data_IF_363650723112
#
_entry.id   IF_363650723112
#
_cell.length_a   1.000
_cell.length_b   1.000
_cell.length_c   1.000
_cell.angle_alpha   90.00
_cell.angle_beta   90.00
_cell.angle_gamma   90.00
#
_symmetry.space_group_name_H-M   'P 1'
#
loop_
_entity.id
_entity.type
_entity.pdbx_description
1 polymer ?
#
# COMPACT_ATOMS: atom_id res chain seq x y z
N UNK A 1 42.47 -9.79 -19.75
CA UNK A 1 42.10 -8.10 -20.54
C UNK A 1 42.27 -6.96 -19.39
N UNK A 2 43.04 -6.25 -18.90
CA UNK A 2 43.00 -5.40 -17.66
C UNK A 2 41.79 -4.59 -17.60
N UNK A 3 41.22 -4.47 -16.48
CA UNK A 3 40.13 -3.49 -15.97
C UNK A 3 40.81 -1.68 -15.55
N UNK A 4 40.69 -1.26 -16.41
CA UNK A 4 41.30 0.42 -15.99
C UNK A 4 41.30 0.99 -14.48
N UNK A 5 41.50 2.02 -14.10
CA UNK A 5 41.57 2.33 -12.84
C UNK A 5 40.40 2.54 -12.32
N UNK A 6 40.01 2.45 -11.31
CA UNK A 6 38.70 3.00 -11.01
C UNK A 6 38.93 4.29 -10.15
N UNK A 7 38.42 5.20 -10.22
CA UNK A 7 38.20 6.70 -9.32
C UNK A 7 37.34 7.44 -9.39
N UNK A 8 36.17 8.05 -8.93
CA UNK A 8 36.20 8.55 -7.81
C UNK A 8 34.97 8.07 -7.43
N UNK A 9 35.05 7.35 -5.99
CA UNK A 9 33.43 6.72 -5.00
C UNK A 9 33.55 4.92 -4.66
N UNK A 10 34.83 4.09 -4.17
CA UNK A 10 34.54 2.80 -4.33
C UNK A 10 33.52 1.98 -2.88
N UNK A 11 32.81 3.18 -2.94
CA UNK A 11 31.27 2.30 -1.86
C UNK A 11 30.15 2.78 -2.74
N UNK A 12 29.66 1.39 -2.80
CA UNK A 12 28.19 1.06 -2.80
C UNK A 12 27.62 0.71 -1.69
N UNK A 13 26.52 1.55 -1.75
CA UNK A 13 25.50 1.03 -0.72
C UNK A 13 24.20 0.51 -1.06
N UNK A 14 23.84 -0.49 -0.16
CA UNK A 14 22.30 -1.27 0.05
C UNK A 14 21.51 -1.54 1.49
N UNK A 15 20.98 -0.75 1.92
CA UNK A 15 20.03 -0.84 3.14
C UNK A 15 18.79 -1.62 2.34
N UNK A 16 17.93 -2.45 3.37
CA UNK A 16 16.85 -3.27 3.07
C UNK A 16 15.83 -3.09 4.12
N UNK A 17 14.76 -2.72 4.35
CA UNK A 17 13.85 -3.51 5.23
C UNK A 17 12.83 -4.80 4.83
N UNK A 18 12.40 -5.52 5.85
CA UNK A 18 10.86 -6.39 5.51
C UNK A 18 9.97 -6.25 6.30
N UNK A 19 9.87 -4.78 6.95
CA UNK A 19 8.54 -4.14 7.43
C UNK A 19 8.69 -3.67 8.82
N UNK A 20 7.62 -2.92 9.78
CA UNK A 20 7.79 -2.38 10.85
C UNK A 20 6.84 -3.25 11.63
N UNK A 21 6.91 -3.72 12.50
CA UNK A 21 5.85 -4.26 13.59
C UNK A 21 6.35 -5.33 14.49
N UNK A 22 5.46 -6.23 15.05
CA UNK A 22 6.18 -7.50 15.76
C UNK A 22 6.20 -8.61 15.10
N UNK A 23 7.55 -8.99 15.00
CA UNK A 23 8.09 -10.27 14.13
C UNK A 23 8.25 -11.62 15.62
N UNK A 24 7.11 -11.96 15.14
CA UNK A 24 8.15 -13.55 16.02
C UNK A 24 9.01 -14.36 15.59
N UNK A 25 9.33 -14.42 17.09
CA UNK A 25 10.51 -15.04 17.21
C UNK A 25 11.11 -16.51 16.26
N UNK A 26 10.06 -17.14 16.09
CA UNK A 26 9.97 -18.26 14.47
C UNK A 26 10.44 -17.39 13.20
N UNK A 27 9.85 -16.46 12.68
CA UNK A 27 10.14 -15.97 11.59
C UNK A 27 10.81 -14.81 11.32
N UNK A 28 11.08 -14.02 12.54
CA UNK A 28 12.43 -12.74 12.39
C UNK A 28 13.66 -13.46 11.93
N UNK A 29 13.85 -14.97 11.96
CA UNK A 29 15.01 -15.89 10.87
C UNK A 29 14.90 -15.79 8.94
N UNK A 30 13.64 -15.97 9.12
CA UNK A 30 13.17 -15.64 7.55
C UNK A 30 13.41 -14.85 6.97
N UNK A 31 12.47 -13.59 7.63
CA UNK A 31 12.82 -12.02 7.31
C UNK A 31 14.39 -11.91 7.10
N UNK A 32 14.63 -11.78 7.85
CA UNK A 32 16.18 -11.38 8.08
C UNK A 32 17.12 -12.40 6.93
N UNK A 33 16.47 -13.34 6.83
CA UNK A 33 16.84 -14.35 5.19
C UNK A 33 16.93 -13.61 4.05
N UNK A 34 15.08 -13.34 4.06
CA UNK A 34 14.90 -12.29 3.01
C UNK A 34 15.67 -11.27 3.04
N UNK A 35 15.55 -10.35 3.60
CA UNK A 35 16.50 -8.68 3.74
C UNK A 35 17.85 -9.24 3.35
N UNK A 36 18.86 -10.32 3.54
CA UNK A 36 19.78 -10.49 3.31
C UNK A 36 20.38 -11.20 1.88
N UNK A 37 19.31 -12.14 1.59
CA UNK A 37 19.41 -12.87 0.43
C UNK A 37 19.10 -11.65 -0.70
N UNK A 38 18.20 -10.52 -0.59
CA UNK A 38 17.54 -9.37 -1.44
C UNK A 38 18.84 -8.59 -1.78
N UNK A 39 19.36 -8.25 -0.03
CA UNK A 39 20.61 -7.26 0.13
C UNK A 39 21.81 -7.75 -0.87
N UNK A 40 22.43 -9.03 -1.01
CA UNK A 40 23.50 -10.02 -1.40
C UNK A 40 23.36 -9.57 -3.09
N UNK A 41 22.28 -9.56 -4.09
CA UNK A 41 21.75 -9.59 -4.72
C UNK A 41 22.17 -7.99 -5.33
N UNK A 42 21.38 -7.50 -4.97
CA UNK A 42 21.40 -5.51 -5.08
C UNK A 42 22.85 -5.62 -4.80
N UNK A 43 23.53 -5.98 -4.19
CA UNK A 43 25.05 -5.51 -4.04
C UNK A 43 25.74 -5.99 -5.29
N UNK A 44 26.06 -7.16 -5.14
CA UNK A 44 26.68 -7.89 -6.47
C UNK A 44 25.81 -6.94 -7.46
N UNK A 45 25.15 -6.48 -7.83
CA UNK A 45 24.74 -5.72 -9.26
C UNK A 45 25.43 -4.25 -9.11
N UNK A 46 25.32 -3.82 -7.85
CA UNK A 46 26.22 -2.64 -7.34
C UNK A 46 27.87 -2.40 -8.04
N UNK A 47 28.23 -3.95 -7.24
CA UNK A 47 29.97 -3.94 -7.59
C UNK A 47 29.87 -4.44 -9.15
N UNK A 48 29.56 -4.99 -9.76
CA UNK A 48 29.48 -4.70 -11.14
C UNK A 48 29.03 -4.11 -12.01
N UNK A 49 28.69 -2.37 -11.43
CA UNK A 49 28.65 -1.21 -12.13
C UNK A 49 27.21 -0.99 -12.63
N UNK A 50 26.18 -1.73 -11.79
CA UNK A 50 24.91 -1.46 -11.94
C UNK A 50 24.20 0.05 -11.39
N UNK A 51 23.21 0.34 -11.51
CA UNK A 51 22.99 1.64 -11.03
C UNK A 51 22.09 1.29 -9.92
N UNK A 52 21.78 2.81 -8.65
CA UNK A 52 21.62 2.75 -8.04
C UNK A 52 19.83 2.36 -8.00
N UNK A 53 18.98 2.57 -9.01
CA UNK A 53 17.16 2.37 -9.66
C UNK A 53 17.96 0.67 -9.58
N UNK A 54 18.05 -0.04 -10.31
CA UNK A 54 18.56 -1.22 -10.59
C UNK A 54 18.91 -2.15 -9.58
N UNK A 55 19.50 -2.12 -8.39
CA UNK A 55 19.74 -2.51 -6.99
C UNK A 55 18.44 -2.41 -6.58
N UNK A 56 18.19 -1.41 -6.06
CA UNK A 56 16.56 -1.12 -5.68
C UNK A 56 15.90 -2.22 -5.97
N UNK A 57 15.26 -1.96 -7.53
CA UNK A 57 14.21 -2.46 -7.76
C UNK A 57 14.45 -4.13 -8.00
N UNK A 58 15.92 -4.52 -7.90
CA UNK A 58 16.13 -6.09 -7.77
C UNK A 58 15.94 -6.71 -6.19
N UNK A 59 15.99 -5.72 -5.67
CA UNK A 59 16.05 -6.14 -4.26
C UNK A 59 14.63 -6.43 -3.85
N UNK A 60 13.80 -5.02 -4.32
CA UNK A 60 12.16 -5.29 -4.14
C UNK A 60 11.81 -6.83 -4.88
N UNK A 61 11.82 -6.83 -5.62
CA UNK A 61 11.24 -8.12 -7.11
C UNK A 61 11.76 -9.06 -6.03
N UNK A 62 12.78 -9.24 -5.77
CA UNK A 62 12.85 -10.76 -4.63
C UNK A 62 12.26 -10.74 -3.48
N UNK A 63 11.72 -9.47 -2.79
CA UNK A 63 11.27 -9.43 -1.63
C UNK A 63 9.76 -9.90 -2.25
N UNK A 64 9.29 -9.15 -3.05
CA UNK A 64 8.09 -9.57 -3.53
C UNK A 64 7.78 -10.68 -3.63
N UNK A 65 8.24 -11.70 -4.51
CA UNK A 65 8.84 -12.79 -4.92
C UNK A 65 8.44 -13.84 -3.50
N UNK A 66 8.49 -13.66 -2.35
CA UNK A 66 8.70 -14.20 -0.86
C UNK A 66 7.06 -13.90 -0.17
N UNK A 67 6.66 -15.29 0.08
CA UNK A 67 5.33 -15.52 0.68
C UNK A 67 5.67 -14.81 2.27
N UNK A 68 6.80 -14.46 2.96
CA UNK A 68 6.96 -13.76 4.01
C UNK A 68 6.63 -12.56 4.67
N UNK A 69 6.75 -11.74 3.26
CA UNK A 69 6.75 -10.57 3.20
C UNK A 69 5.27 -9.84 2.68
N UNK A 70 5.27 -8.71 3.28
CA UNK A 70 3.55 -8.15 2.77
C UNK A 70 3.60 -7.65 1.88
N UNK A 71 4.26 -8.25 0.37
CA UNK A 71 4.29 -7.28 -0.69
C UNK A 71 4.55 -8.48 -1.90
N UNK A 72 3.60 -8.00 -3.47
CA UNK A 72 3.29 -8.96 -3.83
C UNK A 72 2.78 -10.19 -3.59
N UNK A 73 3.71 -11.64 -3.97
CA UNK A 73 2.95 -12.55 -3.73
C UNK A 73 2.39 -13.06 -2.08
N UNK A 74 3.44 -12.46 -1.33
CA UNK A 74 2.95 -12.64 0.60
C UNK A 74 2.04 -11.34 0.69
N UNK A 75 1.05 -10.44 -0.16
CA UNK A 75 0.51 -9.28 -0.19
C UNK A 75 -0.43 -9.98 1.41
N UNK A 76 -1.39 -8.94 1.93
CA UNK A 76 -2.30 -8.91 2.45
C UNK A 76 -3.74 -8.84 1.85
N UNK A 77 -4.44 -9.78 1.93
CA UNK A 77 -5.94 -9.19 1.14
C UNK A 77 -7.09 -8.39 1.04
N UNK A 78 -7.95 -8.12 0.14
CA UNK A 78 -9.26 -7.19 0.85
C UNK A 78 -9.92 -8.11 1.29
N UNK A 79 -10.96 -7.26 1.85
CA UNK A 79 -12.37 -7.51 2.16
C UNK A 79 -12.49 -8.76 1.61
N UNK A 80 -12.97 -8.57 -0.04
CA UNK A 80 -13.31 -9.72 -1.04
C UNK A 80 -12.03 -10.96 -1.01
N UNK A 81 -11.16 -10.71 -0.93
CA UNK A 81 -10.22 -11.87 -1.19
C UNK A 81 -9.07 -11.47 -1.96
N UNK A 82 -9.01 -10.27 -2.67
CA UNK A 82 -8.17 -10.11 -3.58
C UNK A 82 -6.71 -9.30 -3.26
N UNK A 83 -5.92 -9.65 -3.58
CA UNK A 83 -4.22 -9.01 -4.18
C UNK A 83 -4.35 -7.78 -4.54
N UNK A 84 -4.30 -6.39 -3.57
CA UNK A 84 -4.30 -5.36 -4.74
C UNK A 84 -2.97 -4.75 -4.03
N UNK A 85 -1.27 -4.17 -4.90
CA UNK A 85 0.07 -3.74 -4.13
C UNK A 85 -0.14 -2.32 -4.04
N UNK A 86 0.33 -1.52 -3.49
CA UNK A 86 1.17 -0.03 -3.57
C UNK A 86 2.57 -0.28 -3.28
N UNK A 87 3.00 0.62 -4.61
CA UNK A 87 4.53 0.18 -4.40
C UNK A 87 5.23 1.78 -5.46
N UNK A 88 6.16 2.59 -4.87
CA UNK A 88 7.09 3.49 -5.69
C UNK A 88 8.35 3.29 -5.64
N UNK A 89 9.27 3.95 -6.49
CA UNK A 89 10.74 4.22 -7.02
C UNK A 89 10.87 5.19 -7.36
N UNK A 90 12.19 5.94 -6.33
CA UNK A 90 12.39 7.73 -6.67
C UNK A 90 13.94 7.58 -7.44
N UNK A 91 14.43 7.65 -7.94
CA UNK A 91 15.72 7.98 -8.58
C UNK A 91 16.50 9.49 -7.44
N UNK A 92 18.31 9.36 -8.56
CA UNK A 92 18.44 10.47 -7.76
C UNK A 92 18.27 12.32 -8.22
N UNK A 93 17.51 12.02 -9.02
CA UNK A 93 17.13 13.23 -9.77
C UNK A 93 15.89 13.64 -8.95
N UNK A 94 14.86 12.72 -7.84
CA UNK A 94 13.85 13.02 -7.22
C UNK A 94 12.69 13.07 -8.12
N UNK A 95 12.71 12.03 -9.56
CA UNK A 95 11.52 11.55 -10.66
C UNK A 95 10.78 10.08 -10.07
N UNK A 96 10.36 10.22 -10.07
CA UNK A 96 9.52 8.99 -9.34
C UNK A 96 8.25 7.95 -10.44
N UNK A 97 8.12 7.03 -9.86
CA UNK A 97 7.00 6.40 -10.82
C UNK A 97 6.44 5.10 -9.62
N UNK A 98 4.95 5.20 -9.43
CA UNK A 98 4.19 4.98 -8.63
C UNK A 98 3.06 4.06 -9.33
N UNK A 99 2.78 2.82 -8.34
CA UNK A 99 1.48 2.25 -8.63
C UNK A 99 0.75 2.36 -7.21
N UNK A 100 -0.56 2.45 -7.77
CA UNK A 100 -1.56 2.32 -6.05
C UNK A 100 -2.88 1.06 -6.54
N UNK A 101 -3.35 0.27 -5.34
CA UNK A 101 -3.78 -0.53 -5.51
C UNK A 101 -4.36 -1.51 -6.91
N UNK A 102 -2.93 -1.97 -7.13
CA UNK A 102 -2.37 -1.94 -8.41
C UNK A 102 -3.12 -4.03 -8.46
N UNK A 103 -3.57 -4.40 -9.22
CA UNK A 103 -4.02 -5.65 -8.89
C UNK A 103 -3.25 -6.40 -9.93
N UNK A 104 -3.03 -8.23 -10.35
CA UNK A 104 -2.63 -8.61 -10.82
C UNK A 104 -1.54 -8.33 -11.29
N UNK A 105 -0.48 -7.83 -11.10
CA UNK A 105 1.13 -7.52 -11.18
C UNK A 105 1.66 -8.41 -9.93
N UNK A 106 2.86 -9.29 -10.60
CA UNK A 106 3.01 -10.02 -9.72
C UNK A 106 4.68 -9.48 -9.01
N UNK A 107 5.11 -8.16 -9.38
CA UNK A 107 6.32 -7.25 -8.73
C UNK A 107 5.63 -6.07 -9.12
N UNK A 108 5.00 -5.55 -8.65
CA UNK A 108 4.50 -4.21 -8.31
C UNK A 108 5.91 -2.56 -8.53
N UNK A 109 6.69 -3.13 -7.91
CA UNK A 109 8.00 -1.98 -8.23
C UNK A 109 7.95 -2.24 -9.30
N UNK A 110 8.44 -3.15 -10.32
CA UNK A 110 8.57 -3.15 -11.72
C UNK A 110 7.20 -2.62 -12.32
N UNK A 111 6.41 -2.75 -12.08
CA UNK A 111 5.42 -1.70 -12.79
C UNK A 111 5.68 0.17 -12.40
N UNK A 112 5.86 0.19 -11.53
CA UNK A 112 6.50 1.46 -10.94
C UNK A 112 7.75 1.95 -11.40
N UNK A 113 8.68 0.80 -11.45
CA UNK A 113 10.01 1.61 -12.51
C UNK A 113 9.55 1.19 -14.04
N UNK A 114 8.65 0.59 -14.36
CA UNK A 114 8.18 0.77 -15.97
C UNK A 114 7.41 2.41 -16.32
N UNK A 115 6.59 3.01 -14.96
CA UNK A 115 5.91 4.23 -15.14
C UNK A 115 7.16 5.22 -15.04
N UNK A 116 8.20 4.77 -14.64
CA UNK A 116 9.54 5.57 -14.05
C UNK A 116 10.64 6.42 -15.32
N UNK A 117 10.77 4.47 -15.67
CA UNK A 117 11.30 4.85 -16.97
C UNK A 117 10.38 5.06 -18.48
N UNK A 118 9.36 5.60 -18.26
CA UNK A 118 8.51 6.20 -19.47
C UNK A 118 8.05 7.59 -19.75
N UNK A 119 8.59 8.23 -18.05
CA UNK A 119 8.88 9.28 -18.16
C UNK A 119 10.33 10.33 -19.00
N UNK A 120 11.08 9.59 -19.33
CA UNK A 120 12.15 10.15 -20.07
C UNK A 120 11.95 10.15 -21.82
N UNK A 121 10.52 9.42 -22.12
CA UNK A 121 10.19 9.63 -23.37
C UNK A 121 9.00 10.45 -23.52
N UNK A 122 9.26 11.68 -24.26
CA UNK A 122 8.32 13.17 -25.05
C UNK A 122 7.04 12.15 -25.79
N UNK A 123 5.86 11.90 -25.34
CA UNK A 123 4.75 11.62 -26.06
C UNK A 123 4.68 12.56 -27.00
N UNK A 124 3.09 12.04 -28.17
CA UNK A 124 3.08 12.92 -28.93
C UNK A 124 2.18 13.98 -28.32
N UNK A 125 2.13 15.24 -29.25
CA UNK A 125 1.59 16.21 -28.92
C UNK A 125 1.60 16.90 -27.59
N UNK A 126 3.28 16.71 -26.99
CA UNK A 126 3.92 17.63 -26.01
C UNK A 126 3.35 17.10 -24.69
N UNK A 127 2.19 15.43 -24.60
CA UNK A 127 1.67 15.41 -23.33
C UNK A 127 2.78 15.18 -22.69
N UNK A 128 2.40 15.08 -21.38
CA UNK A 128 3.07 15.12 -19.82
C UNK A 128 2.89 13.41 -19.75
N UNK A 129 3.96 12.17 -19.65
CA UNK A 129 3.83 10.94 -19.41
C UNK A 129 3.53 11.23 -18.01
N UNK A 130 2.58 9.52 -17.50
CA UNK A 130 2.02 9.66 -16.12
C UNK A 130 3.56 9.43 -14.89
N UNK A 131 3.28 10.16 -13.86
CA UNK A 131 3.97 9.39 -12.42
C UNK A 131 3.50 8.77 -11.97
N UNK A 132 2.28 8.17 -11.63
CA UNK A 132 1.32 7.40 -10.84
C UNK A 132 0.35 7.15 -11.31
N UNK A 133 0.03 5.46 -11.45
CA UNK A 133 -0.87 5.13 -12.12
C UNK A 133 -1.46 4.33 -11.00
N UNK A 134 -3.27 3.84 -10.87
CA UNK A 134 -3.81 3.55 -9.76
C UNK A 134 -5.00 2.11 -10.29
N UNK A 135 -5.07 0.93 -10.10
CA UNK A 135 -6.19 0.30 -10.16
C UNK A 135 -5.73 -0.59 -11.36
N UNK A 136 -7.45 -0.90 -12.78
CA UNK A 136 -6.89 -1.64 -14.10
C UNK A 136 -5.71 -0.38 -14.43
N UNK A 137 -5.92 0.86 -14.56
CA UNK A 137 -5.08 1.37 -15.75
C UNK A 137 -3.32 1.16 -14.89
N UNK A 138 -3.18 1.09 -14.04
CA UNK A 138 -1.77 0.60 -13.45
C UNK A 138 -1.53 -0.91 -13.64
N UNK A 139 -2.89 -1.61 -14.00
CA UNK A 139 -1.84 -2.80 -14.42
C UNK A 139 -2.31 -3.31 -15.81
N UNK A 140 -2.79 -2.57 -16.37
CA UNK A 140 -2.87 -2.21 -18.20
C UNK A 140 -1.77 -1.64 -18.43
N UNK A 141 -1.02 -0.51 -18.10
CA UNK A 141 0.11 -0.09 -18.03
C UNK A 141 1.41 -0.88 -17.92
N UNK A 142 1.10 -1.85 -17.18
CA UNK A 142 2.35 -2.78 -16.54
C UNK A 142 2.65 -3.71 -18.08
N UNK A 143 0.89 -4.04 -18.34
CA UNK A 143 1.11 -5.38 -19.40
C UNK A 143 1.83 -4.64 -20.72
N UNK A 144 0.94 -4.17 -21.17
CA UNK A 144 1.74 -2.55 -22.28
C UNK A 144 3.49 -2.48 -22.62
N UNK A 145 3.80 -2.71 -20.69
CA UNK A 145 5.37 -2.89 -20.75
C UNK A 145 6.28 -4.06 -20.73
N UNK A 146 5.57 -5.05 -20.98
CA UNK A 146 5.68 -6.42 -20.92
C UNK A 146 6.03 -7.22 -19.89
N UNK A 147 4.91 -6.71 -18.86
CA UNK A 147 5.55 -7.02 -17.16
C UNK A 147 4.06 -7.93 -17.15
N UNK A 148 4.81 -9.14 -16.86
CA UNK A 148 3.30 -10.61 -16.79
C UNK A 148 2.32 -10.00 -15.88
N UNK A 149 1.26 -10.03 -16.20
CA UNK A 149 -0.02 -10.66 -15.42
C UNK A 149 -0.69 -11.62 -15.55
N UNK A 150 -0.95 -11.84 -14.07
CA UNK A 150 -1.39 -13.15 -13.49
C UNK A 150 -2.71 -13.01 -12.93
N UNK A 151 -3.36 -14.26 -12.93
CA UNK A 151 -4.79 -13.93 -12.44
C UNK A 151 -4.76 -14.08 -10.94
N UNK A 152 -5.45 -13.56 -9.80
CA UNK A 152 -5.18 -13.21 -8.60
C UNK A 152 -5.24 -14.58 -7.77
N UNK A 153 -5.24 -15.87 -8.01
CA UNK A 153 -5.28 -16.66 -7.23
C UNK A 153 -3.39 -17.00 -7.23
N UNK A 154 -2.88 -16.69 -8.89
CA UNK A 154 -1.30 -17.11 -8.62
C UNK A 154 -0.82 -16.13 -7.70
N UNK A 155 -1.44 -14.94 -7.05
CA UNK A 155 -0.83 -13.95 -6.23
C UNK A 155 -1.26 -14.21 -4.72
N UNK A 156 -2.16 -14.87 -4.46
CA UNK A 156 -2.74 -15.08 -3.05
C UNK A 156 -1.71 -16.52 -2.33
N UNK A 157 -0.96 -16.02 -1.99
CA UNK A 157 -0.08 -17.36 -1.28
C UNK A 157 -0.77 -17.71 0.03
N UNK A 158 -0.72 -19.04 0.48
CA UNK A 158 -1.36 -19.70 1.49
C UNK A 158 -1.19 -19.07 3.03
N UNK A 159 -0.12 -18.55 3.05
CA UNK A 159 -0.44 -18.25 4.61
C UNK A 159 -1.56 -16.94 4.46
N UNK A 160 -1.20 -16.10 3.61
CA UNK A 160 -2.01 -14.71 3.16
C UNK A 160 -3.73 -15.29 3.02
N UNK A 161 -4.34 -15.69 2.73
CA UNK A 161 -5.09 -16.94 2.56
C UNK A 161 -5.34 -17.50 3.73
N UNK A 162 -5.21 -17.97 4.36
CA UNK A 162 -5.05 -18.54 6.02
C UNK A 162 -5.47 -17.29 7.15
N UNK A 163 -4.31 -16.40 6.69
CA UNK A 163 -4.61 -15.07 7.78
C UNK A 163 -5.99 -14.75 7.29
N UNK A 164 -6.27 -14.11 5.81
CA UNK A 164 -7.55 -13.85 5.61
C UNK A 164 -8.65 -14.65 6.67
N UNK A 165 -8.79 -15.58 5.78
CA UNK A 165 -10.12 -16.85 6.47
C UNK A 165 -10.45 -16.30 7.75
N UNK A 166 -9.27 -16.22 9.06
CA UNK A 166 -8.94 -16.05 10.56
C UNK A 166 -9.86 -14.49 10.61
N UNK A 167 -9.03 -13.45 9.79
CA UNK A 167 -9.83 -12.63 9.60
C UNK A 167 -11.41 -12.18 9.65
N UNK A 168 -11.89 -12.73 8.41
CA UNK A 168 -13.05 -12.84 8.13
C UNK A 168 -13.97 -13.69 9.38
N UNK A 169 -13.60 -14.48 9.71
CA UNK A 169 -13.80 -15.34 11.20
C UNK A 169 -14.06 -14.44 12.50
N UNK A 170 -12.94 -13.57 12.70
CA UNK A 170 -13.16 -12.56 13.74
C UNK A 170 -14.17 -11.96 13.21
N UNK A 171 -14.28 -10.87 11.93
CA UNK A 171 -15.18 -10.00 11.65
C UNK A 171 -16.00 -9.94 12.37
N UNK A 172 -17.02 -11.39 11.91
CA UNK A 172 -18.52 -12.09 11.80
C UNK A 172 -18.84 -12.37 13.16
N UNK A 173 -17.44 -12.61 13.94
CA UNK A 173 -18.26 -12.84 15.51
C UNK A 173 -18.00 -11.75 16.24
N UNK A 174 -17.59 -10.94 15.80
CA UNK A 174 -17.18 -9.21 16.42
C UNK A 174 -18.59 -8.64 16.04
N UNK A 175 -19.12 -8.48 14.76
CA UNK A 175 -20.52 -8.75 14.20
C UNK A 175 -22.04 -8.97 14.69
N UNK A 176 -21.73 -9.81 15.06
CA UNK A 176 -22.69 -10.74 16.17
C UNK A 176 -22.67 -10.07 17.39
N UNK A 177 -21.47 -10.58 18.10
CA UNK A 177 -21.82 -9.58 19.09
C UNK A 177 -22.05 -8.55 19.27
N UNK A 178 -22.05 -7.38 18.41
CA UNK A 178 -22.09 -6.09 18.39
C UNK A 178 -23.84 -6.10 17.84
N UNK A 179 -24.19 -7.02 17.11
CA UNK A 179 -25.63 -6.93 16.62
C UNK A 179 -26.49 -7.77 18.33
N UNK A 180 -26.03 -8.44 19.08
CA UNK A 180 -26.37 -8.87 19.93
C UNK A 180 -26.63 -8.08 21.26
N UNK A 181 -25.60 -7.06 21.35
CA UNK A 181 -25.29 -5.58 22.57
C UNK A 181 -26.25 -4.44 21.96
N UNK A 182 -26.62 -4.39 20.75
CA UNK A 182 -27.33 -4.08 20.33
C UNK A 182 -29.14 -4.26 21.02
N UNK A 183 -29.71 -5.45 20.44
CA UNK A 183 -30.48 -5.83 20.70
C UNK A 183 -31.12 -5.78 22.35
N UNK A 184 -29.77 -6.67 23.28
CA UNK A 184 -29.71 -6.32 24.35
C UNK A 184 -30.50 -4.37 24.98
N UNK A 185 -29.63 -3.60 24.57
CA UNK A 185 -29.71 -2.06 24.91
C UNK A 185 -31.26 -2.06 24.68
N UNK A 186 -31.58 -2.47 23.35
CA UNK A 186 -32.87 -1.58 22.48
C UNK A 186 -34.11 -2.63 23.66
N UNK A 187 -33.89 -4.21 23.98
CA UNK A 187 -35.06 -4.55 24.71
C UNK A 187 -34.89 -4.24 25.94
N UNK A 188 -33.53 -3.85 27.14
CA UNK A 188 -33.37 -3.26 28.01
C UNK A 188 -34.16 -1.64 28.60
N UNK A 189 -34.36 -0.93 27.26
CA UNK A 189 -34.56 0.45 27.42
C UNK A 189 -36.19 -0.17 27.35
N UNK A 190 -37.11 -0.91 26.37
CA UNK A 190 -38.09 -1.32 26.75
C UNK A 190 -38.16 -1.90 27.53
N UNK A 191 -37.91 -2.68 28.53
CA UNK A 191 -38.36 -3.14 29.97
C UNK A 191 -38.59 -1.90 31.31
N UNK A 192 -37.60 -1.23 30.94
CA UNK A 192 -37.35 0.10 31.58
C UNK A 192 -38.76 0.84 31.47
N UNK A 193 -38.90 1.28 30.35
CA UNK A 193 -40.27 2.08 29.87
C UNK A 193 -41.58 1.45 30.20
N UNK A 194 -41.85 0.00 30.03
CA UNK A 194 -42.83 -0.87 30.72
C UNK A 194 -43.21 -0.86 32.10
N UNK A 195 -42.21 -0.36 32.99
CA UNK A 195 -42.00 -0.12 34.25
C UNK A 195 -42.87 1.23 34.91
N UNK A 196 -42.95 2.02 33.85
CA UNK A 196 -43.77 3.89 34.23
C UNK A 196 -45.04 3.84 33.62
N UNK A 197 -46.22 2.59 33.51
CA UNK A 197 -47.51 2.90 33.56
C UNK A 197 -48.39 3.44 34.58
N UNK A 198 -48.05 4.59 34.96
CA UNK A 198 -49.57 5.14 35.71
C UNK A 198 -49.73 5.48 34.56
N UNK A 199 -51.28 5.50 34.91
CA UNK A 199 -53.01 5.55 33.85
C UNK A 199 -52.88 7.05 34.05
N UNK A 200 -53.06 7.35 32.37
CA UNK A 200 -53.86 8.81 32.42
C UNK A 200 -54.59 8.88 30.97
N UNK A 201 -56.14 8.84 30.81
CA UNK A 201 -56.27 8.67 29.67
C UNK A 201 -56.19 10.33 29.51
N UNK A 202 -56.70 10.15 28.10
CA UNK A 202 -57.21 11.05 27.58
C UNK A 202 -57.26 11.73 25.48
N UNK A 203 -58.88 11.62 25.58
CA UNK A 203 -59.42 12.12 24.37
C UNK A 203 -59.46 13.01 23.44
N UNK A 204 -59.42 12.78 22.69
CA UNK A 204 -60.14 13.81 21.20
C UNK A 204 -59.63 13.45 19.89
N UNK A 205 -60.47 13.13 19.55
CA UNK A 205 -61.41 13.35 17.97
C UNK A 205 -60.40 14.18 16.80
N UNK A 206 -60.82 13.06 15.57
CA UNK A 206 -60.01 13.26 14.29
C UNK A 206 -61.19 14.36 13.48
N UNK A 207 -60.45 15.28 12.68
CA UNK A 207 -60.89 15.69 11.75
C UNK A 207 -60.32 16.18 10.48
N UNK A 208 -60.67 15.80 9.16
CA UNK A 208 -59.67 15.62 7.79
C UNK A 208 -60.12 16.90 6.92
N UNK A 209 -59.26 18.03 6.79
CA UNK A 209 -59.49 18.35 5.54
C UNK A 209 -58.73 19.79 4.99
N UNK A 210 -57.64 19.71 4.17
CA UNK A 210 -57.70 20.26 3.10
C UNK A 210 -56.24 20.14 2.14
N UNK A 211 -55.84 20.30 0.79
CA UNK A 211 -54.67 19.67 -0.52
C UNK A 211 -54.25 20.90 -0.85
N UNK A 212 -53.04 20.67 -1.77
CA UNK A 212 -53.01 21.65 -2.87
C UNK A 212 -51.35 22.54 -2.38
N UNK A 213 -50.59 22.51 -2.95
CA UNK A 213 -50.02 21.93 -4.61
C UNK A 213 -48.43 23.08 -4.53
N UNK A 214 -47.56 22.17 -5.70
CA UNK A 214 -46.40 23.26 -5.70
C UNK A 214 -46.65 24.55 -7.19
N UNK A 215 -45.77 25.58 -7.25
CA UNK A 215 -45.98 25.88 -8.54
C UNK A 215 -44.92 25.32 -9.62
N UNK A 216 -45.04 25.43 -10.71
CA UNK A 216 -44.65 25.04 -11.92
C UNK A 216 -45.26 26.42 -12.57
N UNK A 217 -43.74 27.18 -13.63
CA UNK A 217 -43.54 27.81 -14.61
C UNK A 217 -43.06 28.00 -15.48
N UNK A 218 -42.28 27.09 -16.20
CA UNK A 218 -42.87 27.19 -17.68
C UNK A 218 -41.76 28.39 -18.61
N UNK A 219 -40.88 27.73 -19.73
CA UNK A 219 -40.82 28.20 -20.55
C UNK A 219 -39.60 26.80 -21.35
N UNK A 220 -40.53 26.37 -22.33
CA UNK A 220 -39.99 25.33 -23.16
C UNK A 220 -39.51 26.19 -24.14
N UNK A 221 -38.23 25.68 -24.96
CA UNK A 221 -38.56 25.29 -26.65
C UNK A 221 -37.55 23.66 -26.85
N UNK A 222 -38.04 23.19 -28.41
CA UNK A 222 -37.73 22.29 -27.88
C UNK A 222 -36.57 21.71 -29.03
N UNK A 223 -36.42 20.19 -29.65
CA UNK A 223 -35.26 19.47 -29.45
C UNK A 223 -34.34 19.17 -30.99
N UNK A 224 -33.08 19.01 -30.83
CA UNK A 224 -32.73 18.48 -32.43
C UNK A 224 -32.05 17.46 -31.84
N UNK A 225 -31.94 16.44 -32.94
CA UNK A 225 -31.89 14.51 -32.43
C UNK A 225 -29.84 14.43 -32.67
N UNK A 226 -29.76 13.53 -31.92
CA UNK A 226 -28.44 12.30 -32.85
C UNK A 226 -28.80 10.92 -31.62
N UNK A 227 -29.60 10.04 -32.15
CA UNK A 227 -28.94 9.09 -33.15
C UNK A 227 -27.93 7.97 -32.03
N UNK A 228 -28.53 6.98 -30.95
CA UNK A 228 -28.16 6.01 -30.65
C UNK A 228 -27.54 5.24 -31.51
N UNK A 229 -26.00 5.01 -31.48
CA UNK A 229 -25.50 3.82 -32.47
C UNK A 229 -25.32 2.97 -31.27
N UNK A 230 -26.08 2.04 -31.76
CA UNK A 230 -26.12 0.41 -30.96
C UNK A 230 -24.95 -0.15 -31.60
N UNK A 231 -23.66 -0.19 -30.83
CA UNK A 231 -22.68 -1.12 -31.29
C UNK A 231 -22.41 -2.49 -30.75
N UNK A 232 -23.05 -3.12 -31.61
CA UNK A 232 -23.15 -4.74 -31.01
C UNK A 232 -21.57 -5.23 -31.27
N UNK A 233 -21.35 -6.29 -29.99
CA UNK A 233 -19.77 -7.02 -30.27
C UNK A 233 -20.41 -8.50 -30.61
N UNK A 234 -19.40 -8.85 -31.04
CA UNK A 234 -20.33 -10.27 -31.52
C UNK A 234 -19.73 -11.33 -29.96
N UNK A 235 -19.96 -12.48 -29.47
CA UNK A 235 -20.17 -13.51 -28.64
C UNK A 235 -18.93 -13.92 -29.32
N UNK A 236 -18.15 -14.48 -28.59
CA UNK A 236 -16.67 -15.71 -28.41
C UNK A 236 -17.56 -17.14 -28.14
N UNK A 237 -17.32 -17.51 -29.43
CA UNK A 237 -17.77 -19.13 -29.81
C UNK A 237 -17.00 -19.92 -28.53
N UNK A 238 -17.84 -20.62 -28.31
CA UNK A 238 -17.08 -21.66 -27.31
C UNK A 238 -16.74 -22.88 -28.09
N UNK A 239 -15.49 -23.56 -28.08
CA UNK A 239 -14.87 -24.42 -28.30
C UNK A 239 -14.81 -25.70 -27.30
N UNK A 240 -15.31 -26.76 -26.95
CA UNK A 240 -15.20 -27.69 -25.98
C UNK A 240 -14.06 -28.52 -25.86
N UNK A 241 -13.61 -28.33 -24.35
CA UNK A 241 -12.75 -29.30 -24.56
C UNK A 241 -12.81 -30.12 -22.80
N UNK A 242 -12.25 -31.48 -23.39
CA UNK A 242 -12.69 -32.57 -22.68
C UNK A 242 -12.32 -32.36 -20.66
N UNK A 243 -13.30 -33.45 -20.25
CA UNK A 243 -13.07 -34.35 -19.19
C UNK A 243 -11.66 -33.66 -18.56
N UNK A 244 -11.67 -33.58 -17.17
CA UNK A 244 -10.54 -34.19 -16.47
C UNK A 244 -11.33 -34.19 -14.90
N UNK A 245 -11.39 -35.16 -14.64
CA UNK A 245 -11.79 -35.65 -12.65
C UNK A 245 -10.58 -35.01 -12.23
N UNK A 246 -11.26 -33.96 -11.20
CA UNK A 246 -11.18 -33.65 -9.71
C UNK A 246 -11.61 -34.29 -8.72
N UNK A 247 -11.15 -35.47 -8.12
CA UNK A 247 -11.56 -35.84 -6.60
C UNK A 247 -11.44 -34.74 -5.78
N UNK A 248 -12.91 -34.90 -4.67
CA UNK A 248 -13.21 -33.65 -3.75
C UNK A 248 -12.64 -34.42 -2.80
N UNK A 249 -11.00 -33.88 -2.33
CA UNK A 249 -10.59 -34.04 -1.21
C UNK A 249 -11.36 -32.99 -0.48
N UNK A 250 -11.60 -33.37 0.80
CA UNK A 250 -12.31 -32.29 1.97
C UNK A 250 -11.20 -32.27 2.99
N UNK A 251 -10.54 -30.62 2.87
CA UNK A 251 -9.90 -30.50 4.05
C UNK A 251 -10.42 -30.19 5.62
N UNK A 252 -9.78 -30.95 6.15
CA UNK A 252 -10.30 -31.22 7.91
C UNK A 252 -9.36 -29.96 7.79
N UNK A 253 -10.17 -29.18 9.14
CA UNK A 253 -9.49 -27.96 9.52
C UNK A 253 -9.46 -28.07 11.11
N UNK A 254 -8.23 -28.03 12.43
CA UNK A 254 -8.18 -28.75 13.42
C UNK A 254 -9.25 -27.81 14.39
N UNK A 255 -9.69 -28.57 15.42
CA UNK A 255 -10.00 -28.41 16.58
C UNK A 255 -10.18 -26.93 17.47
N UNK A 256 -10.61 -26.27 17.42
CA UNK A 256 -10.81 -24.89 17.99
C UNK A 256 -10.92 -24.91 19.42
N UNK A 257 -9.41 -24.66 19.83
CA UNK A 257 -8.59 -24.58 20.75
C UNK A 257 -9.58 -23.14 21.47
N UNK A 258 -9.97 -23.75 22.65
CA UNK A 258 -10.75 -22.74 23.75
C UNK A 258 -9.44 -22.65 24.84
N UNK A 259 -9.29 -21.47 25.01
CA UNK A 259 -8.19 -20.80 25.63
C UNK A 259 -7.45 -19.65 25.71
N UNK A 260 -7.79 -18.90 26.86
CA UNK A 260 -6.82 -17.65 26.65
C UNK A 260 -5.21 -17.62 26.87
N UNK A 261 -4.78 -18.02 25.82
CA UNK A 261 -3.41 -17.96 26.15
C UNK A 261 -3.07 -17.84 24.47
N UNK A 262 -2.04 -17.15 24.11
CA UNK A 262 -0.94 -17.33 22.94
C UNK A 262 -1.74 -15.64 21.89
N UNK A 263 -1.43 -14.32 22.26
CA UNK A 263 -1.58 -13.31 21.72
C UNK A 263 0.10 -13.15 21.87
N UNK A 264 0.57 -13.68 22.47
CA UNK A 264 2.42 -13.71 22.01
C UNK A 264 3.15 -14.26 21.70
N UNK A 265 2.57 -15.22 20.26
CA UNK A 265 3.62 -16.10 19.06
C UNK A 265 2.54 -15.47 17.58
N UNK A 266 2.36 -14.55 17.21
CA UNK A 266 1.56 -14.31 15.83
C UNK A 266 2.08 -12.96 15.79
N UNK A 267 2.28 -12.79 14.49
CA UNK A 267 3.29 -11.82 13.88
C UNK A 267 1.98 -10.55 13.54
N UNK A 268 2.27 -9.41 14.41
CA UNK A 268 1.75 -8.34 14.08
C UNK A 268 2.27 -7.89 12.93
N UNK A 269 2.29 -7.89 11.79
CA UNK A 269 3.19 -7.54 11.13
C UNK A 269 2.25 -6.51 10.03
N UNK A 270 2.45 -5.14 9.67
CA UNK A 270 1.62 -4.25 8.62
C UNK A 270 2.61 -3.73 7.78
N UNK A 271 2.90 -4.40 7.25
CA UNK A 271 4.79 -4.81 6.82
C UNK A 271 5.10 -4.08 4.91
N UNK A 272 5.59 -3.13 5.01
CA UNK A 272 5.62 -2.33 3.62
C UNK A 272 7.17 -2.85 3.85
N UNK A 273 8.22 -3.72 2.51
CA UNK A 273 9.25 -3.85 2.30
C UNK A 273 9.72 -2.31 1.59
N UNK A 274 10.83 -2.11 1.95
CA UNK A 274 11.72 -1.06 1.49
C UNK A 274 12.77 -1.41 1.13
N UNK A 275 13.72 -0.83 0.23
CA UNK A 275 15.08 -0.33 0.02
C UNK A 275 15.99 1.32 -0.69
N UNK A 276 17.09 1.01 0.01
CA UNK A 276 17.72 2.42 -0.46
C UNK A 276 18.96 1.56 -1.03
N UNK A 277 19.58 2.30 -2.65
CA UNK A 277 20.87 1.88 -2.46
C UNK A 277 21.61 3.23 -3.28
N UNK A 278 22.77 2.76 -2.80
CA UNK A 278 23.96 4.30 -3.70
C UNK A 278 25.11 3.45 -4.66
N UNK A 279 25.25 3.98 -5.77
CA UNK A 279 25.64 3.11 -6.54
C UNK A 279 27.42 4.31 -6.70
N UNK A 280 28.05 3.22 -7.28
CA UNK A 280 29.61 3.76 -7.78
C UNK A 280 30.27 5.40 -8.44
N UNK A 281 28.60 5.81 -8.67
CA UNK A 281 28.36 6.77 -9.39
C UNK A 281 28.21 8.42 -7.79
N UNK A 282 28.24 7.70 -7.03
CA UNK A 282 26.98 8.51 -5.98
C UNK A 282 25.76 9.03 -5.88
N UNK A 283 25.32 7.92 -7.29
CA UNK A 283 23.79 8.51 -6.85
C UNK A 283 22.96 7.38 -6.36
N UNK A 284 21.95 8.21 -5.65
CA UNK A 284 21.42 7.38 -4.53
C UNK A 284 19.75 7.39 -5.42
N UNK A 285 19.06 5.90 -5.00
CA UNK A 285 17.83 5.42 -5.24
C UNK A 285 16.73 5.20 -4.06
N UNK A 286 15.80 5.06 -4.52
CA UNK A 286 14.78 4.50 -3.14
C UNK A 286 13.29 3.86 -3.75
N UNK A 287 12.60 3.27 -2.87
CA UNK A 287 11.36 2.31 -3.55
C UNK A 287 11.22 1.34 -2.22
N UNK A 288 9.95 1.27 -2.37
CA UNK A 288 9.06 0.39 -1.49
C UNK A 288 7.81 0.05 -2.31
N UNK A 289 7.50 -0.96 -1.42
CA UNK A 289 6.34 -1.96 -2.36
C UNK A 289 5.67 -2.70 -0.77
N UNK A 290 3.92 -2.72 -0.95
CA UNK A 290 3.64 -3.72 -0.09
C UNK A 290 2.32 -3.77 -0.48
N UNK A 291 1.34 -5.11 0.44
CA UNK A 291 -0.18 -5.60 0.24
C UNK A 291 -0.81 -4.34 0.85
N UNK A 292 -0.58 -3.46 1.74
CA UNK A 292 -1.32 -3.48 2.69
C UNK A 292 -2.05 -3.57 3.92
N UNK A 293 -2.88 -3.36 4.42
CA UNK A 293 -3.59 -3.76 5.89
C UNK A 293 -4.33 -4.59 5.29
N UNK A 294 -4.65 -6.05 5.89
CA UNK A 294 -5.82 -7.10 6.00
C UNK A 294 -6.69 -6.35 5.94
N UNK A 295 -7.57 -7.00 5.45
CA UNK A 295 -9.00 -6.77 5.23
C UNK A 295 -9.27 -5.57 4.97
N UNK A 296 -8.32 -4.64 4.25
CA UNK A 296 -8.79 -3.31 3.55
C UNK A 296 -10.14 -3.32 2.52
N UNK A 297 -10.60 -2.39 2.29
CA UNK A 297 -11.18 -2.05 1.17
C UNK A 297 -10.71 -1.69 0.26
N UNK A 298 -11.15 -2.86 -0.91
CA UNK A 298 -10.74 -2.62 -2.48
C UNK A 298 -10.41 -1.64 -3.05
N UNK A 299 -9.28 -1.10 -3.16
CA UNK A 299 -9.01 0.49 -3.97
C UNK A 299 -8.40 1.76 -2.80
N UNK A 300 -7.57 0.88 -1.69
CA UNK A 300 -7.37 1.79 -0.36
C UNK A 300 -5.66 1.54 -1.14
N UNK A 301 -5.50 2.73 -0.85
CA UNK A 301 -4.07 3.29 -1.32
C UNK A 301 -3.50 3.46 -0.31
N UNK A 302 -1.87 3.08 0.35
CA UNK A 302 -1.36 3.49 1.41
C UNK A 302 0.01 4.12 1.17
N UNK A 303 0.57 4.32 1.86
CA UNK A 303 1.82 5.14 1.75
C UNK A 303 3.27 4.75 0.75
N UNK A 304 3.33 3.69 0.66
CA UNK A 304 3.94 2.67 -0.47
C UNK A 304 4.30 3.16 -1.70
N UNK A 305 2.62 3.87 -2.14
CA UNK A 305 2.19 4.58 -3.20
C UNK A 305 2.48 5.84 -3.07
N UNK A 306 2.91 6.45 -2.88
CA UNK A 306 2.64 7.91 -2.35
C UNK A 306 4.17 8.40 -2.31
N UNK A 307 4.51 9.31 -3.35
CA UNK A 307 5.92 10.03 -3.16
C UNK A 307 5.84 11.16 -2.20
N UNK A 308 7.46 10.98 -1.55
CA UNK A 308 6.97 11.88 0.10
C UNK A 308 6.57 11.40 0.88
N UNK A 309 5.45 10.37 0.97
CA UNK A 309 5.45 9.37 2.13
C UNK A 309 5.64 8.79 2.69
N UNK A 310 5.49 7.73 1.76
CA UNK A 310 6.35 6.00 1.80
C UNK A 310 7.68 5.91 1.28
N UNK A 311 8.01 6.77 0.76
CA UNK A 311 9.47 7.17 -0.26
C UNK A 311 9.83 8.36 -0.93
N UNK A 312 11.00 9.11 -0.43
CA UNK A 312 11.55 10.13 -0.87
C UNK A 312 12.48 10.05 -0.94
N UNK A 313 13.11 11.04 -2.10
CA UNK A 313 14.69 11.28 -2.59
C UNK A 313 14.98 12.89 -2.51
N UNK A 314 15.59 13.39 -1.90
CA UNK A 314 16.11 14.78 -2.09
C UNK A 314 17.63 14.60 -2.70
N UNK A 315 17.71 14.78 -3.96
CA UNK A 315 18.71 14.61 -4.78
C UNK A 315 19.75 15.36 -4.58
N UNK A 316 20.76 15.43 -4.83
CA UNK A 316 22.07 16.29 -4.95
C UNK A 316 21.59 17.84 -5.54
N UNK A 317 21.73 18.60 -4.93
CA UNK A 317 21.83 20.54 -5.83
C UNK A 317 23.36 19.95 -6.23
N UNK A 318 23.71 20.84 -7.29
CA UNK A 318 24.79 20.75 -8.13
C UNK A 318 25.45 22.25 -7.27
N UNK A 319 24.95 22.79 -6.78
CA UNK A 319 25.61 23.92 -6.35
C UNK A 319 26.23 24.04 -4.72
N UNK A 320 25.61 22.43 -4.28
CA UNK A 320 25.77 22.24 -3.33
C UNK A 320 27.55 21.34 -3.11
N UNK A 321 28.81 21.56 -2.78
CA UNK A 321 29.78 21.67 -2.32
C UNK A 321 30.14 20.23 -1.84
N UNK A 322 29.37 19.76 -0.94
CA UNK A 322 29.49 18.66 -0.36
C UNK A 322 28.36 17.28 -1.31
N UNK A 323 27.55 17.52 -2.29
CA UNK A 323 26.70 16.88 -2.62
C UNK A 323 25.48 16.52 -2.21
N UNK A 324 24.70 16.46 -1.47
CA UNK A 324 24.07 15.94 0.06
C UNK A 324 23.42 15.30 -1.14
N UNK A 325 22.67 14.30 -0.82
CA UNK A 325 21.74 13.02 -0.95
C UNK A 325 21.16 12.98 -0.12
N UNK A 326 19.41 12.80 0.25
CA UNK A 326 19.04 12.32 1.40
C UNK A 326 17.66 11.32 0.75
N UNK A 327 17.87 10.14 1.41
CA UNK A 327 16.66 9.29 0.70
C UNK A 327 15.85 8.33 2.43
N UNK A 328 14.78 8.27 1.98
CA UNK A 328 13.95 7.91 3.10
C UNK A 328 12.69 6.79 2.78
N UNK A 329 12.93 5.88 3.35
CA UNK A 329 11.70 4.73 3.24
C UNK A 329 11.15 4.12 4.34
N UNK A 330 9.50 4.46 4.51
CA UNK A 330 9.49 3.85 5.69
C UNK A 330 8.27 2.55 5.20
N UNK A 331 8.01 2.27 7.00
CA UNK A 331 7.08 1.37 7.01
C UNK A 331 6.17 1.66 8.27
N UNK A 332 5.18 0.99 8.50
CA UNK A 332 3.95 0.74 10.13
C UNK A 332 2.66 1.09 9.37
N UNK A 333 2.27 1.80 10.73
CA UNK A 333 0.88 2.16 10.14
C UNK A 333 0.64 3.39 9.49
N UNK A 334 -0.06 2.91 8.41
CA UNK A 334 -0.14 3.84 6.73
C UNK A 334 -0.45 5.20 6.78
N UNK A 335 -1.80 5.29 7.67
CA UNK A 335 -2.69 6.27 8.18
C UNK A 335 -1.85 7.37 8.78
N UNK A 336 -1.40 6.79 9.88
CA UNK A 336 -0.35 7.71 10.43
C UNK A 336 1.19 8.22 9.97
N UNK A 337 1.39 7.30 8.88
CA UNK A 337 2.93 7.62 8.04
C UNK A 337 2.04 8.86 7.24
N UNK A 338 1.12 8.69 7.08
CA UNK A 338 0.40 9.31 5.30
C UNK A 338 0.18 10.86 6.23
N UNK A 339 0.10 11.27 7.11
CA UNK A 339 -0.53 12.33 8.17
C UNK A 339 0.62 13.27 8.36
N UNK A 340 1.75 12.45 8.82
CA UNK A 340 3.18 13.27 9.71
C UNK A 340 3.92 13.35 8.23
N UNK A 341 3.55 12.96 6.51
CA UNK A 341 4.56 12.87 5.39
C UNK A 341 5.75 12.12 6.11
N UNK A 342 5.76 11.18 6.67
CA UNK A 342 7.05 10.45 7.77
C UNK A 342 8.41 10.76 6.48
N UNK A 343 8.12 10.39 4.99
CA UNK A 343 9.70 10.14 4.58
C UNK A 343 10.02 11.35 4.06
N UNK A 344 9.21 12.14 3.69
CA UNK A 344 9.68 13.37 2.86
C UNK A 344 10.36 14.39 4.88
N UNK A 345 9.35 14.23 5.43
CA UNK A 345 9.97 14.81 7.08
C UNK A 345 11.37 14.53 7.56
N UNK A 346 11.66 12.95 7.67
CA UNK A 346 12.61 12.57 7.78
C UNK A 346 13.47 13.07 6.75
N UNK A 347 13.61 12.99 5.75
CA UNK A 347 14.67 12.91 5.05
C UNK A 347 15.11 14.99 4.36
N UNK A 348 14.19 15.69 5.04
CA UNK A 348 14.04 17.24 5.01
C UNK A 348 15.20 17.45 6.23
N UNK A 349 14.47 16.39 7.59
CA UNK A 349 15.32 17.03 8.62
C UNK A 349 16.79 16.99 9.11
N UNK A 350 17.09 15.09 7.87
CA UNK A 350 18.37 14.92 7.79
C UNK A 350 18.91 15.66 7.04
N UNK A 351 18.49 16.18 5.83
CA UNK A 351 18.98 16.85 4.79
C UNK A 351 19.67 18.39 5.46
N UNK A 352 18.65 19.08 6.25
CA UNK A 352 19.08 20.67 6.54
C UNK A 352 19.84 20.44 8.16
N UNK A 353 19.82 18.83 8.62
CA UNK A 353 20.70 18.67 9.89
C UNK A 353 19.83 19.63 10.82
N UNK A 354 18.26 19.59 10.94
CA UNK A 354 17.32 20.14 11.83
C UNK A 354 16.52 19.77 12.95
N UNK A 355 16.13 20.34 13.98
CA UNK A 355 14.69 19.62 14.17
C UNK A 355 13.81 20.63 14.83
N UNK A 356 12.49 20.44 14.94
CA UNK A 356 11.53 21.22 15.75
C UNK A 356 11.62 21.60 17.01
N UNK A 357 11.59 22.87 17.59
CA UNK A 357 12.02 23.14 18.90
C UNK A 357 10.37 23.27 19.51
N UNK A 358 10.55 23.74 21.38
CA UNK A 358 8.87 23.85 21.39
C UNK A 358 8.39 24.70 21.08
N UNK A 359 8.81 25.83 20.08
CA UNK A 359 7.76 27.18 19.71
C UNK A 359 7.47 26.41 18.36
N UNK A 360 7.85 25.74 17.71
CA UNK A 360 7.66 25.47 16.34
C UNK A 360 8.93 25.37 15.32
N UNK A 361 9.59 26.30 15.71
CA UNK A 361 11.17 26.80 14.30
C UNK A 361 11.72 25.93 14.75
N UNK A 362 12.54 25.87 13.90
CA UNK A 362 13.63 24.87 13.57
C UNK A 362 14.97 25.49 14.08
N UNK A 363 15.78 24.53 14.55
CA UNK A 363 17.37 24.66 15.38
C UNK A 363 17.71 23.76 14.63
N UNK A 364 19.07 24.18 14.43
CA UNK A 364 20.51 23.07 13.66
C UNK A 364 20.72 22.23 14.69
N UNK A 365 21.18 21.56 14.31
CA UNK A 365 21.45 19.95 14.99
C UNK A 365 22.27 18.90 14.27
N UNK A 366 22.48 17.72 15.48
CA UNK A 366 23.15 16.87 14.05
C UNK A 366 22.26 15.72 13.77
N UNK A 367 23.00 15.00 12.44
CA UNK A 367 21.87 14.06 11.55
C UNK A 367 21.25 13.17 12.40
N UNK A 368 22.03 12.53 13.63
CA UNK A 368 21.44 11.48 15.09
C UNK A 368 20.52 12.37 15.35
N UNK A 369 20.57 13.53 15.56
CA UNK A 369 19.48 14.23 16.46
C UNK A 369 18.59 14.32 15.88
N UNK A 370 18.66 14.79 14.59
CA UNK A 370 17.19 15.10 13.85
C UNK A 370 16.64 13.87 13.47
N UNK A 371 17.17 12.99 13.44
CA UNK A 371 16.45 11.81 13.00
C UNK A 371 15.62 11.25 14.37
N UNK A 372 16.37 11.49 15.82
CA UNK A 372 15.69 11.12 17.08
C UNK A 372 14.84 12.12 16.83
N UNK A 373 14.66 13.32 16.93
CA UNK A 373 13.66 14.26 17.03
C UNK A 373 12.43 14.19 16.00
N UNK A 374 12.98 13.90 14.55
CA UNK A 374 11.99 13.46 13.40
C UNK A 374 11.13 12.55 14.49
N UNK A 375 11.89 11.16 14.73
CA UNK A 375 10.32 10.55 14.95
C UNK A 375 9.94 10.86 16.52
N UNK A 376 10.40 11.19 17.73
CA UNK A 376 9.92 11.75 18.69
C UNK A 376 9.09 12.46 18.42
N UNK A 377 9.38 13.67 18.35
CA UNK A 377 8.31 14.70 17.93
C UNK A 377 7.46 15.14 16.45
N UNK A 378 7.92 14.65 15.77
CA UNK A 378 7.05 15.10 14.34
C UNK A 378 6.51 13.53 13.61
N UNK A 379 6.47 12.48 14.15
CA UNK A 379 6.38 11.57 13.95
C UNK A 379 5.28 11.33 15.19
N UNK A 380 6.19 10.79 16.17
CA UNK A 380 5.06 10.56 18.00
C UNK A 380 4.34 11.27 18.25
N UNK A 381 4.93 12.59 18.47
CA UNK A 381 4.20 13.89 18.48
C UNK A 381 2.44 14.29 18.79
N UNK A 382 2.20 13.73 17.13
CA UNK A 382 1.09 13.40 17.35
C UNK A 382 -0.35 12.66 17.72
N UNK A 383 0.37 12.01 18.60
CA UNK A 383 -1.01 11.26 19.05
C UNK A 383 -1.18 11.12 20.42
#
# INVERSE_FOLDING_TARGET
MSRGPREAGDICAIYVHAGAGFHSYQNEKVHLKACNDAAKVAMSMLKNGGSALDAVEIALRLMEDREITNAGYGSNLTVEGNVECDATIVDHLGRSGAVGACSHVRNPISAARAILDAQDKRLSLQRVPPNFLVGKGATEFAYLHGIPIVENDFLVSPTAKARWLRWQQEVEAARQEQEARSVAQTTGEIVHMETTTSSVSFSATVNPAMLMTPPSDLHETAPSKEQEATVVLPEPTLVPTDDAHHTNESITLPPKQTGDATKDNVDTITDTIGAIAVDCYGRIAAGSSSGGIGMKHSGRVGPAALVGIGTAVIPEDPQDPEKTAVATVTSGTGEHIATTLAANTCASRIYYSDRKDETGMTESVTEEEAIKSMVDVDFMGEY
#
